data_IF_436742521344
#
_entry.id   IF_436742521344
#
_cell.length_a   1.000
_cell.length_b   1.000
_cell.length_c   1.000
_cell.angle_alpha   90.00
_cell.angle_beta   90.00
_cell.angle_gamma   90.00
#
_symmetry.space_group_name_H-M   'P 1'
#
loop_
_entity.id
_entity.type
_entity.pdbx_description
1 polymer ?
#
# COMPACT_ATOMS: atom_id res chain seq x y z
N UNK A 1 35.82 20.36 -22.33
CA UNK A 1 34.56 19.32 -22.96
C UNK A 1 32.90 18.87 -21.98
N UNK A 2 32.32 19.79 -21.49
CA UNK A 2 31.40 19.72 -20.56
C UNK A 2 30.73 18.44 -20.30
N UNK A 3 30.98 17.36 -19.15
CA UNK A 3 30.21 16.65 -18.81
C UNK A 3 29.37 17.10 -17.71
N UNK A 4 28.28 18.13 -17.83
CA UNK A 4 27.44 18.01 -16.62
C UNK A 4 25.61 18.10 -17.37
N UNK A 5 25.50 17.05 -17.47
CA UNK A 5 23.97 17.57 -17.31
C UNK A 5 23.21 15.70 -17.77
N UNK A 6 23.36 14.95 -16.21
CA UNK A 6 22.94 13.34 -16.43
C UNK A 6 22.56 13.14 -15.10
N UNK A 7 21.99 14.38 -13.65
CA UNK A 7 21.30 13.85 -12.77
C UNK A 7 19.78 14.39 -13.50
N UNK A 8 19.24 13.25 -14.20
CA UNK A 8 18.02 13.04 -14.33
C UNK A 8 17.04 12.94 -12.60
N UNK A 9 16.41 13.86 -12.88
CA UNK A 9 15.92 15.04 -11.17
C UNK A 9 15.37 13.41 -10.70
N UNK A 10 15.86 13.12 -9.47
CA UNK A 10 15.69 11.65 -9.06
C UNK A 10 14.28 11.84 -8.26
N UNK A 11 13.17 12.10 -8.58
CA UNK A 11 12.30 12.38 -7.33
C UNK A 11 12.51 11.79 -6.53
N UNK A 12 12.49 12.90 -5.36
CA UNK A 12 12.36 12.16 -3.98
C UNK A 12 11.23 11.20 -3.41
N UNK A 13 11.24 10.38 -2.34
CA UNK A 13 10.75 9.95 -1.84
C UNK A 13 8.98 10.66 -0.92
N UNK A 14 9.84 12.38 -0.66
CA UNK A 14 8.63 12.76 -0.35
C UNK A 14 7.67 13.51 -1.45
N UNK A 15 8.23 13.81 -2.77
CA UNK A 15 7.63 14.06 -4.09
C UNK A 15 6.34 12.91 -4.41
N UNK A 16 7.42 11.80 -3.90
CA UNK A 16 6.34 10.78 -4.82
C UNK A 16 4.84 10.12 -3.79
N UNK A 17 5.28 10.37 -1.80
CA UNK A 17 4.17 10.15 -1.00
C UNK A 17 3.53 11.22 -1.51
N UNK A 18 3.70 12.66 -1.70
CA UNK A 18 2.49 13.89 -1.86
C UNK A 18 1.76 13.39 -3.17
N UNK A 19 2.28 12.64 -4.14
CA UNK A 19 1.73 12.18 -5.52
C UNK A 19 0.58 11.38 -5.09
N UNK A 20 1.05 10.40 -4.40
CA UNK A 20 0.50 9.22 -3.63
C UNK A 20 -0.91 9.26 -2.97
N UNK A 21 -0.77 10.49 -2.15
CA UNK A 21 -1.57 10.86 -1.31
C UNK A 21 -2.11 12.07 -1.98
N UNK A 22 -2.37 12.67 -2.56
CA UNK A 22 -3.24 13.50 -3.68
C UNK A 22 -4.29 12.75 -4.82
N UNK A 23 -3.44 11.70 -5.15
CA UNK A 23 -4.15 10.69 -5.93
C UNK A 23 -5.55 9.85 -5.21
N UNK A 24 -4.60 9.30 -3.74
CA UNK A 24 -5.60 8.52 -3.04
C UNK A 24 -6.93 9.02 -2.32
N UNK A 25 -6.70 10.87 -2.04
CA UNK A 25 -7.48 11.36 -1.40
C UNK A 25 -8.65 11.94 -2.47
N UNK A 26 -7.70 12.09 -3.95
CA UNK A 26 -9.17 12.39 -4.77
C UNK A 26 -9.90 10.68 -5.77
N UNK A 27 -9.72 9.87 -4.78
CA UNK A 27 -10.22 8.80 -5.11
C UNK A 27 -9.93 7.95 -6.71
N UNK A 28 -8.33 8.36 -6.96
CA UNK A 28 -8.26 8.02 -8.29
C UNK A 28 -7.15 6.55 -8.11
N UNK A 29 -7.61 5.49 -7.37
CA UNK A 29 -6.77 4.36 -6.87
C UNK A 29 -6.39 3.60 -7.72
N UNK A 30 -6.45 3.43 -9.00
CA UNK A 30 -5.65 3.33 -10.22
C UNK A 30 -4.50 3.38 -10.03
N UNK A 31 -4.69 5.01 -10.35
CA UNK A 31 -3.65 5.58 -10.58
C UNK A 31 -2.83 5.90 -9.76
N UNK A 32 -2.96 5.89 -8.63
CA UNK A 32 -2.42 5.21 -6.86
C UNK A 32 -0.84 4.19 -6.97
N UNK A 33 -1.99 3.22 -7.64
CA UNK A 33 -1.25 2.28 -7.53
C UNK A 33 0.19 2.32 -8.68
N UNK A 34 -0.74 2.83 -9.71
CA UNK A 34 0.25 3.26 -11.04
C UNK A 34 1.66 3.84 -10.43
N UNK A 35 1.40 5.28 -9.95
CA UNK A 35 2.42 6.13 -9.11
C UNK A 35 3.31 5.22 -8.49
N UNK A 36 2.80 4.50 -7.44
CA UNK A 36 3.37 3.91 -6.82
C UNK A 36 4.80 2.73 -7.80
N UNK A 37 4.05 2.07 -8.23
CA UNK A 37 4.71 1.36 -9.61
C UNK A 37 5.92 1.95 -10.21
N UNK A 38 5.38 3.33 -10.65
CA UNK A 38 6.59 4.04 -11.31
C UNK A 38 7.66 4.28 -10.28
N UNK A 39 7.14 4.67 -9.01
CA UNK A 39 7.99 4.93 -8.09
C UNK A 39 9.30 3.61 -7.46
N UNK A 40 8.32 2.21 -7.67
CA UNK A 40 9.72 1.31 -7.52
C UNK A 40 11.14 1.21 -8.45
N UNK A 41 10.04 1.35 -10.06
CA UNK A 41 11.06 1.37 -10.96
C UNK A 41 12.14 2.47 -11.39
N UNK A 42 11.66 4.19 -10.65
CA UNK A 42 12.45 5.20 -11.00
C UNK A 42 13.73 5.05 -9.99
N UNK A 43 13.14 4.56 -8.50
CA UNK A 43 14.18 4.77 -7.19
C UNK A 43 14.81 3.47 -6.85
N UNK A 44 14.56 2.26 -7.72
CA UNK A 44 14.67 0.74 -6.92
C UNK A 44 14.63 1.19 -5.63
N UNK A 45 13.50 2.51 -5.26
CA UNK A 45 13.32 2.29 -3.32
C UNK A 45 11.94 1.81 -3.39
N UNK A 46 11.17 1.49 -1.94
CA UNK A 46 10.41 1.32 -1.45
C UNK A 46 9.66 1.98 -0.94
N UNK A 47 7.95 2.38 -0.49
CA UNK A 47 7.26 2.52 0.16
C UNK A 47 8.02 2.74 1.51
N UNK A 48 7.02 3.60 2.57
CA UNK A 48 7.39 3.88 4.06
C UNK A 48 5.96 3.78 4.13
N UNK A 49 6.20 3.64 5.82
CA UNK A 49 4.82 3.89 6.82
C UNK A 49 3.79 4.83 6.53
N UNK A 50 3.83 5.85 5.87
CA UNK A 50 3.12 6.61 5.50
C UNK A 50 2.11 6.01 3.81
N UNK A 51 3.24 5.41 3.26
CA UNK A 51 3.06 5.24 1.46
C UNK A 51 1.98 3.82 1.44
N UNK A 52 2.20 2.81 2.46
CA UNK A 52 1.55 1.68 2.58
C UNK A 52 0.07 1.54 2.61
N UNK A 53 -0.27 2.35 4.02
CA UNK A 53 -1.51 2.40 3.98
C UNK A 53 -2.18 3.62 2.88
N UNK A 54 -1.91 4.51 2.63
CA UNK A 54 -2.63 4.60 0.97
C UNK A 54 -2.98 3.81 -0.04
N UNK A 55 -1.78 2.71 -0.55
CA UNK A 55 -1.68 1.98 -1.15
C UNK A 55 -2.83 0.73 -0.76
N UNK A 56 -3.23 0.48 0.54
CA UNK A 56 -4.12 -0.43 1.08
C UNK A 56 -5.27 -0.16 1.30
N UNK A 57 -5.42 1.54 1.60
CA UNK A 57 -6.50 1.99 0.95
C UNK A 57 -7.19 1.90 -0.30
N UNK A 58 -5.61 2.40 -1.13
CA UNK A 58 -6.42 2.07 -2.90
C UNK A 58 -6.80 0.53 -3.08
N UNK A 59 -6.22 -0.43 -2.98
CA UNK A 59 -6.75 -1.92 -2.75
C UNK A 59 -8.05 -2.19 -2.53
N UNK A 60 -8.02 -1.82 -1.02
CA UNK A 60 -9.62 -1.64 -0.71
C UNK A 60 -10.94 -0.53 -1.39
N UNK A 61 -10.49 0.11 -2.15
CA UNK A 61 -11.70 1.25 -2.57
C UNK A 61 -11.73 0.44 -4.01
N UNK A 62 -10.59 -0.39 -4.25
CA UNK A 62 -11.19 -1.16 -5.81
C UNK A 62 -11.35 -2.37 -5.55
N UNK A 63 -11.60 -2.61 -4.54
CA UNK A 63 -12.03 -4.36 -3.76
C UNK A 63 -10.96 -5.39 -4.80
N UNK A 64 -9.83 -4.97 -5.15
CA UNK A 64 -9.09 -5.66 -5.31
C UNK A 64 -7.79 -6.36 -4.57
N UNK A 65 -7.97 -7.56 -4.35
CA UNK A 65 -7.60 -8.43 -3.68
C UNK A 65 -6.06 -8.57 -4.45
N UNK A 66 -5.89 -8.98 -5.09
CA UNK A 66 -4.31 -8.90 -6.45
C UNK A 66 -3.76 -8.45 -6.02
N UNK A 67 -4.09 -7.13 -5.99
CA UNK A 67 -3.04 -5.58 -5.53
C UNK A 67 -3.02 -6.06 -4.25
N UNK A 68 -3.65 -6.23 -3.51
CA UNK A 68 -3.62 -5.77 -1.91
C UNK A 68 -2.73 -7.23 -1.30
N UNK A 69 -3.02 -8.23 -2.09
CA UNK A 69 -1.81 -9.49 -1.47
C UNK A 69 -0.19 -9.02 -1.89
N UNK A 70 -0.07 -8.36 -3.43
CA UNK A 70 1.23 -8.19 -3.98
C UNK A 70 1.76 -6.88 -3.09
N UNK A 71 1.06 -6.13 -2.58
CA UNK A 71 1.10 -4.87 -1.51
C UNK A 71 1.48 -5.42 -0.29
N UNK A 72 0.90 -6.65 0.24
CA UNK A 72 1.20 -7.20 1.39
C UNK A 72 2.39 -8.13 1.80
N UNK A 73 3.14 -8.87 0.39
CA UNK A 73 4.00 -9.45 0.38
C UNK A 73 5.58 -8.30 0.00
N UNK A 74 5.26 -7.21 -0.28
CA UNK A 74 6.29 -5.97 -0.38
C UNK A 74 6.30 -5.49 1.34
N UNK A 75 5.04 -5.26 1.68
CA UNK A 75 5.42 -4.77 2.85
C UNK A 75 6.40 -5.93 3.96
N UNK A 76 6.11 -7.22 4.28
CA UNK A 76 6.51 -8.02 4.80
C UNK A 76 8.30 -8.19 4.48
N UNK A 77 8.65 -8.53 3.18
CA UNK A 77 9.69 -8.62 2.01
C UNK A 77 10.65 -7.58 2.96
N UNK A 78 10.20 -6.36 3.36
CA UNK A 78 10.65 -4.90 3.55
C UNK A 78 10.74 -4.55 5.17
N UNK A 79 10.17 -5.25 5.85
CA UNK A 79 9.82 -5.08 7.54
C UNK A 79 9.13 -4.39 8.21
N UNK A 80 8.22 -4.35 7.40
CA UNK A 80 6.77 -3.14 8.12
C UNK A 80 5.71 -3.62 8.55
N UNK A 81 5.99 -5.58 8.29
CA UNK A 81 4.48 -5.44 9.08
C UNK A 81 4.44 -5.37 11.02
N UNK A 82 5.19 -4.68 11.49
CA UNK A 82 4.91 -4.44 12.81
C UNK A 82 4.71 -3.49 13.07
N UNK A 83 4.78 -2.26 11.84
CA UNK A 83 4.39 -0.89 11.95
C UNK A 83 2.20 -1.14 11.76
N UNK A 84 1.89 -0.43 13.33
CA UNK A 84 0.62 -0.30 13.82
C UNK A 84 -0.37 0.46 12.75
N UNK A 85 0.40 1.37 12.29
CA UNK A 85 -0.14 2.27 10.45
C UNK A 85 -0.62 1.21 10.12
N UNK A 86 0.22 0.50 9.61
CA UNK A 86 0.55 -0.57 8.42
C UNK A 86 -0.28 -1.82 8.54
N UNK A 87 -0.51 -2.08 10.25
CA UNK A 87 -1.20 -3.32 10.14
C UNK A 87 -2.79 -2.91 10.33
N UNK A 88 -3.06 -1.98 10.73
CA UNK A 88 -4.62 -1.33 10.66
C UNK A 88 -5.33 -1.27 9.73
N UNK A 89 -3.73 -0.79 8.31
CA UNK A 89 -4.36 -0.79 7.16
C UNK A 89 -4.92 -2.02 6.15
N UNK A 90 -3.56 -2.57 6.40
CA UNK A 90 -3.82 -4.12 6.03
C UNK A 90 -5.24 -5.41 6.51
N UNK A 91 -5.76 -4.88 7.62
CA UNK A 91 -6.94 -5.56 8.37
C UNK A 91 -7.90 -4.50 7.68
N UNK A 92 -7.97 -3.26 7.18
CA UNK A 92 -9.05 -2.48 6.38
C UNK A 92 -9.04 -2.91 5.18
N UNK A 93 -8.03 -3.36 4.36
CA UNK A 93 -7.95 -3.74 3.14
C UNK A 93 -8.52 -5.25 2.79
N UNK A 94 -8.40 -6.30 3.79
CA UNK A 94 -8.29 -7.50 3.67
C UNK A 94 -10.16 -7.93 4.01
N UNK A 95 -10.50 -6.85 5.17
CA UNK A 95 -11.95 -6.62 5.32
C UNK A 95 -13.15 -6.28 4.36
N UNK A 96 -12.23 -5.11 3.28
CA UNK A 96 -13.35 -4.47 2.51
C UNK A 96 -13.10 -5.37 0.79
N UNK A 97 -11.66 -5.82 0.67
CA UNK A 97 -11.36 -6.92 -0.65
C UNK A 97 -12.08 -7.92 -0.36
N UNK A 98 -12.86 -8.68 0.72
CA UNK A 98 -13.50 -9.27 0.81
C UNK A 98 -15.25 -9.23 0.72
N UNK A 99 -15.68 -9.86 -0.52
CA UNK A 99 -16.83 -11.07 -0.53
C UNK A 99 -16.32 -11.89 0.43
N UNK A 100 -17.45 -11.49 1.62
CA UNK A 100 -17.46 -12.04 3.25
C UNK A 100 -16.91 -13.15 3.49
N UNK A 101 -16.62 -14.27 2.47
CA UNK A 101 -16.17 -15.40 2.61
C UNK A 101 -14.61 -15.35 3.19
N UNK A 102 -14.07 -14.86 2.46
CA UNK A 102 -12.22 -14.86 3.10
C UNK A 102 -11.90 -14.15 4.44
N UNK A 103 -12.69 -12.98 4.88
CA UNK A 103 -12.62 -12.16 5.85
C UNK A 103 -12.98 -12.95 6.86
N UNK A 104 -14.42 -14.28 6.89
CA UNK A 104 -14.77 -15.08 7.65
C UNK A 104 -13.90 -16.16 7.81
N UNK A 105 -13.22 -16.61 6.71
CA UNK A 105 -12.19 -17.80 7.08
C UNK A 105 -11.22 -17.17 8.01
N UNK A 106 -10.38 -16.00 8.41
CA UNK A 106 -9.51 -15.40 8.75
C UNK A 106 -10.30 -15.51 10.51
N UNK A 107 -11.34 -14.68 10.01
CA UNK A 107 -11.61 -14.89 11.62
C UNK A 107 -12.72 -15.74 12.50
N UNK A 108 -12.44 -16.66 11.47
CA UNK A 108 -12.90 -18.41 11.90
C UNK A 108 -11.48 -19.14 12.62
N UNK A 109 -10.39 -18.64 12.12
CA UNK A 109 -9.07 -19.63 12.02
C UNK A 109 -8.20 -18.26 13.51
N UNK A 110 -8.69 -17.31 13.81
CA UNK A 110 -8.38 -16.76 15.16
C UNK A 110 -8.88 -17.42 16.78
N UNK A 111 -7.42 -17.84 16.89
CA UNK A 111 -7.75 -18.68 18.29
C UNK A 111 -8.10 -18.01 19.37
N UNK A 112 -8.51 -16.47 19.83
CA UNK A 112 -8.99 -15.72 20.63
C UNK A 112 -9.93 -14.94 20.22
N UNK A 113 -11.61 -15.14 20.46
CA UNK A 113 -12.11 -14.14 20.12
C UNK A 113 -12.44 -13.26 21.25
N UNK A 114 -12.65 -12.07 20.76
CA UNK A 114 -13.08 -11.12 21.78
C UNK A 114 -14.44 -10.59 21.41
N UNK A 115 -15.59 -10.55 22.06
CA UNK A 115 -17.21 -9.87 21.71
C UNK A 115 -16.82 -8.78 22.22
N UNK A 116 -17.22 -7.92 21.53
CA UNK A 116 -17.63 -6.62 21.81
C UNK A 116 -19.15 -6.91 21.70
N UNK A 117 -19.79 -6.68 22.63
CA UNK A 117 -21.52 -5.92 22.55
C UNK A 117 -21.77 -4.77 22.76
#
# INVERSE_FOLDING_TARGET
>A
MAMRSASLFRKSLYLWNLMIRDSTNNGFYTETLNIYTSMVSHTGGHGNTFTYPLLLKACANLGSMIHGTMIHGHILRLGFQDDLFVQTALVGMYAKCTYVECARHMFDEMAHRSVVS
#
